data_IF_381387075839
#
_entry.id   IF_381387075839
#
_cell.length_a   1.000
_cell.length_b   1.000
_cell.length_c   1.000
_cell.angle_alpha   90.00
_cell.angle_beta   90.00
_cell.angle_gamma   90.00
#
_symmetry.space_group_name_H-M   'P 1'
#
loop_
_entity.id
_entity.type
_entity.pdbx_description
1 polymer ?
#
# COMPACT_ATOMS: atom_id res chain seq x y z
N UNK A 1 -5.61 -13.21 12.29
CA UNK A 1 -4.53 -13.68 12.06
C UNK A 1 -3.96 -12.31 12.93
N UNK A 2 -2.64 -12.92 13.35
CA UNK A 2 -1.48 -11.97 14.56
C UNK A 2 -0.92 -11.14 13.43
N UNK A 3 -1.14 -9.74 14.10
CA UNK A 3 -0.46 -8.30 13.06
C UNK A 3 0.86 -8.78 14.04
N UNK A 4 1.97 -9.57 13.06
CA UNK A 4 3.06 -9.80 13.01
C UNK A 4 4.17 -8.53 12.74
N UNK A 5 3.84 -7.20 12.69
CA UNK A 5 4.57 -6.31 12.56
C UNK A 5 4.62 -5.72 13.91
N UNK A 6 6.13 -5.12 14.02
CA UNK A 6 6.36 -4.08 15.23
C UNK A 6 6.23 -3.17 15.36
N UNK A 7 5.54 -1.78 15.46
CA UNK A 7 5.92 -0.63 15.30
C UNK A 7 6.02 0.05 17.25
N UNK A 8 7.74 0.55 17.14
CA UNK A 8 8.00 1.12 18.20
C UNK A 8 8.16 2.51 18.44
N UNK A 9 6.77 2.58 19.02
CA UNK A 9 6.22 4.09 19.75
C UNK A 9 6.97 4.58 21.28
N UNK A 10 7.28 3.76 21.93
CA UNK A 10 7.83 4.17 23.11
C UNK A 10 9.10 3.96 23.92
N UNK A 11 10.31 3.60 22.87
CA UNK A 11 11.73 2.91 23.16
C UNK A 11 12.45 4.16 23.70
N UNK A 12 13.67 4.24 24.38
CA UNK A 12 14.61 5.46 24.20
C UNK A 12 15.45 5.08 23.29
N UNK A 13 16.05 5.80 22.23
CA UNK A 13 17.10 5.82 21.62
C UNK A 13 18.35 4.70 22.18
N UNK A 14 18.66 4.05 21.47
CA UNK A 14 19.89 3.01 22.56
C UNK A 14 19.11 1.43 22.60
N UNK A 15 17.72 1.38 22.67
CA UNK A 15 17.24 0.31 23.21
C UNK A 15 17.39 -0.66 21.53
N UNK A 16 17.39 -0.22 20.34
CA UNK A 16 17.65 -1.10 19.03
C UNK A 16 17.91 -2.34 19.45
N UNK A 17 19.40 -2.29 19.60
CA UNK A 17 20.04 -3.71 19.47
C UNK A 17 19.58 -4.58 20.55
N UNK A 18 18.47 -4.28 21.71
CA UNK A 18 17.88 -5.30 22.25
C UNK A 18 17.46 -6.15 21.09
N UNK A 19 16.69 -5.26 20.52
CA UNK A 19 15.69 -6.24 19.62
C UNK A 19 16.04 -7.74 18.70
N UNK A 20 17.26 -7.34 17.68
CA UNK A 20 17.62 -8.71 17.04
C UNK A 20 17.92 -9.43 17.43
N UNK A 21 18.44 -9.80 18.73
CA UNK A 21 19.03 -10.91 19.20
C UNK A 21 18.11 -11.46 20.26
N UNK A 22 16.89 -10.53 20.74
CA UNK A 22 15.56 -11.12 20.84
C UNK A 22 14.95 -12.05 20.28
N UNK A 23 14.65 -11.77 19.28
CA UNK A 23 13.64 -11.95 17.83
C UNK A 23 14.64 -12.99 17.65
N UNK A 24 15.78 -13.40 17.29
CA UNK A 24 16.78 -14.50 16.70
C UNK A 24 16.40 -15.59 17.58
N UNK A 25 16.60 -15.14 19.10
CA UNK A 25 16.49 -16.60 20.30
C UNK A 25 15.01 -17.22 20.01
N UNK A 26 14.35 -16.00 20.46
CA UNK A 26 12.89 -16.15 20.70
C UNK A 26 12.13 -16.01 19.28
N UNK A 27 12.55 -16.14 18.28
CA UNK A 27 11.28 -15.57 17.21
C UNK A 27 11.46 -16.82 16.85
N UNK A 28 10.12 -16.84 15.57
CA UNK A 28 9.64 -17.94 14.52
C UNK A 28 10.57 -17.66 13.48
N UNK A 29 10.96 -16.14 12.99
CA UNK A 29 11.62 -16.06 11.87
C UNK A 29 12.68 -15.45 11.70
N UNK A 30 13.72 -15.14 10.92
CA UNK A 30 14.94 -14.25 10.98
C UNK A 30 14.69 -12.69 10.84
N UNK A 31 15.11 -11.94 11.35
CA UNK A 31 14.92 -10.80 11.45
C UNK A 31 15.92 -10.03 10.20
N UNK A 32 15.65 -9.63 9.64
CA UNK A 32 15.78 -8.57 8.40
C UNK A 32 16.53 -6.93 9.23
N UNK A 33 16.22 -6.60 10.03
CA UNK A 33 16.26 -5.24 10.21
C UNK A 33 17.74 -5.54 11.21
N UNK A 34 18.69 -4.52 11.41
CA UNK A 34 19.79 -4.30 11.87
C UNK A 34 19.46 -2.92 12.45
N UNK A 35 20.12 -2.57 13.55
CA UNK A 35 20.51 -1.09 14.35
C UNK A 35 21.41 -0.88 13.84
N UNK A 36 21.02 1.06 13.54
CA UNK A 36 20.18 1.68 13.83
C UNK A 36 19.09 1.38 12.76
N UNK A 37 17.85 1.38 13.76
CA UNK A 37 16.68 0.99 12.53
C UNK A 37 16.41 2.09 11.92
N UNK A 38 15.85 1.91 10.99
CA UNK A 38 14.68 2.96 9.48
C UNK A 38 13.75 3.78 10.33
N UNK A 39 14.29 5.19 10.77
CA UNK A 39 13.27 6.43 11.12
C UNK A 39 12.29 6.12 9.54
N UNK A 40 11.30 6.95 9.78
CA UNK A 40 9.98 7.53 8.97
C UNK A 40 9.30 8.15 9.34
N UNK A 41 9.22 9.20 8.92
CA UNK A 41 8.08 10.23 9.25
C UNK A 41 6.47 9.82 9.29
N UNK A 42 6.19 10.40 10.10
CA UNK A 42 4.33 10.20 10.19
C UNK A 42 3.87 10.29 8.67
N UNK A 43 4.06 11.50 8.39
CA UNK A 43 3.73 12.07 6.78
C UNK A 43 4.10 11.03 5.99
N UNK A 44 5.25 10.27 6.22
CA UNK A 44 6.07 9.72 5.08
C UNK A 44 5.46 8.45 4.89
N UNK A 45 4.92 7.97 5.77
CA UNK A 45 4.63 6.18 6.94
C UNK A 45 2.94 6.70 5.77
N UNK A 46 2.22 7.78 6.03
CA UNK A 46 1.08 7.74 5.68
C UNK A 46 1.04 7.70 4.61
N UNK A 47 1.66 8.65 3.53
CA UNK A 47 2.01 9.22 1.91
C UNK A 47 2.55 7.75 1.31
N UNK A 48 3.30 6.74 1.95
CA UNK A 48 4.03 5.64 1.27
C UNK A 48 3.31 4.35 1.46
N UNK A 49 2.68 4.18 2.23
CA UNK A 49 2.25 3.13 2.69
C UNK A 49 0.70 2.79 3.96
N UNK A 50 0.09 4.54 3.42
CA UNK A 50 -1.41 4.38 4.08
C UNK A 50 -1.58 4.10 5.51
N UNK A 51 -0.62 4.19 6.50
CA UNK A 51 -0.55 3.73 7.34
C UNK A 51 0.71 4.40 8.88
N UNK A 52 0.19 5.05 9.99
CA UNK A 52 1.24 4.93 10.67
C UNK A 52 2.60 3.26 11.24
N UNK A 53 1.69 2.47 10.80
CA UNK A 53 2.20 1.27 11.37
C UNK A 53 2.09 -0.15 10.23
N UNK A 54 3.48 0.81 9.40
CA UNK A 54 3.67 0.12 7.87
C UNK A 54 4.00 -1.85 8.00
N UNK A 55 3.53 -2.81 7.62
CA UNK A 55 3.99 -3.75 7.33
C UNK A 55 5.39 -3.82 6.43
N UNK A 56 6.56 -3.44 6.26
CA UNK A 56 7.60 -3.38 5.69
C UNK A 56 8.05 -4.51 5.37
N UNK A 57 7.41 -6.08 5.34
CA UNK A 57 7.63 -7.18 4.68
C UNK A 57 6.67 -6.91 3.35
N UNK A 58 6.02 -6.09 3.09
CA UNK A 58 5.04 -5.82 1.57
C UNK A 58 5.84 -4.57 1.04
N UNK A 59 6.68 -5.38 0.23
CA UNK A 59 7.56 -4.02 -0.79
C UNK A 59 6.86 -3.46 -1.72
N UNK A 60 5.42 -3.31 -1.65
CA UNK A 60 4.03 -2.71 -2.51
C UNK A 60 4.25 -1.37 -1.79
N UNK A 61 4.40 0.23 -2.82
CA UNK A 61 4.12 1.32 -2.09
C UNK A 61 2.82 2.09 -2.96
N UNK A 62 2.43 3.33 -1.95
CA UNK A 62 1.55 3.63 -1.93
C UNK A 62 2.07 5.30 -3.39
N UNK A 63 1.37 5.15 -4.19
CA UNK A 63 1.23 6.62 -5.39
C UNK A 63 0.63 7.00 -5.23
N UNK A 64 0.63 8.72 -5.02
CA UNK A 64 0.02 9.74 -5.86
C UNK A 64 -0.35 9.87 -6.87
N UNK A 65 -1.61 9.41 -7.13
CA UNK A 65 -2.28 9.59 -8.55
C UNK A 65 -3.40 10.63 -9.12
N UNK A 66 -3.43 11.59 -8.12
CA UNK A 66 -4.34 12.71 -7.88
C UNK A 66 -4.80 13.23 -9.00
N UNK A 67 -3.45 14.02 -9.66
CA UNK A 67 -3.37 14.84 -10.70
C UNK A 67 -3.34 13.97 -12.25
N UNK A 68 -2.83 12.58 -12.27
CA UNK A 68 -3.30 11.92 -13.54
C UNK A 68 -4.75 12.00 -13.77
N UNK A 69 -5.82 11.40 -12.37
CA UNK A 69 -7.05 11.17 -12.78
C UNK A 69 -8.48 11.79 -12.47
N UNK A 70 -7.42 12.88 -11.89
CA UNK A 70 -8.91 13.90 -11.86
C UNK A 70 -9.15 14.53 -13.01
N UNK A 71 -10.49 14.61 -13.61
CA UNK A 71 -10.95 14.77 -14.95
C UNK A 71 -10.78 13.94 -16.03
N UNK A 72 -10.70 12.75 -15.25
CA UNK A 72 -10.73 11.89 -16.23
C UNK A 72 -12.62 11.24 -16.61
N UNK A 73 -13.48 11.54 -15.77
CA UNK A 73 -14.28 11.26 -15.85
C UNK A 73 -15.21 10.30 -14.81
N UNK A 74 -13.78 9.87 -13.77
CA UNK A 74 -14.97 8.67 -13.20
C UNK A 74 -15.23 9.94 -11.79
N UNK A 75 -16.43 9.69 -11.61
CA UNK A 75 -17.25 10.83 -10.69
C UNK A 75 -16.75 10.56 -8.96
N UNK A 76 -16.62 9.20 -8.24
CA UNK A 76 -15.61 9.40 -7.54
C UNK A 76 -14.25 9.89 -7.24
N UNK A 77 -13.41 10.11 -8.10
CA UNK A 77 -12.08 10.48 -8.01
C UNK A 77 -12.45 12.36 -8.57
N UNK A 78 -13.32 12.46 -8.95
CA UNK A 78 -13.72 14.04 -9.18
C UNK A 78 -13.34 15.16 -7.67
N UNK A 79 -12.36 16.16 -7.30
CA UNK A 79 -12.48 17.05 -6.56
C UNK A 79 -11.67 15.64 -5.12
N UNK A 80 -11.21 14.74 -5.70
CA UNK A 80 -10.65 13.98 -4.43
C UNK A 80 -9.20 13.48 -4.22
N UNK A 81 -8.56 12.94 -3.53
CA UNK A 81 -7.31 12.57 -3.65
C UNK A 81 -7.20 11.22 -4.47
N UNK A 82 -6.51 10.47 -5.23
CA UNK A 82 -6.48 9.42 -5.43
C UNK A 82 -4.96 8.80 -5.07
N UNK A 83 -5.52 7.52 -4.67
CA UNK A 83 -4.13 6.80 -4.54
C UNK A 83 -4.11 5.49 -5.02
N UNK A 84 -2.88 5.02 -5.51
CA UNK A 84 -2.93 4.18 -6.27
C UNK A 84 -1.62 2.97 -6.02
N UNK A 85 -2.10 1.87 -6.08
CA UNK A 85 -1.12 0.95 -5.30
C UNK A 85 -0.60 -0.28 -7.08
N UNK A 86 0.46 -0.15 -7.58
CA UNK A 86 0.75 -1.15 -8.95
C UNK A 86 1.70 -2.29 -8.14
N UNK A 87 1.09 -3.84 -8.46
CA UNK A 87 1.09 -4.43 -8.53
C UNK A 87 1.69 -5.29 -9.38
N UNK A 88 3.24 -5.61 -9.87
CA UNK A 88 3.31 -6.28 -11.00
C UNK A 88 3.41 -7.29 -11.37
N UNK A 89 3.17 -8.28 -10.76
CA UNK A 89 2.96 -9.67 -11.12
C UNK A 89 1.27 -10.31 -10.41
N UNK A 90 0.64 -9.85 -10.84
CA UNK A 90 -1.07 -10.02 -10.18
C UNK A 90 -1.14 -10.83 -10.77
N UNK A 91 -1.57 -12.26 -10.48
CA UNK A 91 -2.69 -13.15 -11.03
C UNK A 91 -3.74 -13.74 -11.07
N UNK A 92 -4.40 -12.06 -10.41
CA UNK A 92 -5.54 -12.57 -9.57
C UNK A 92 -6.97 -12.95 -10.48
N UNK A 93 -8.37 -13.89 -10.47
CA UNK A 93 -9.52 -13.48 -10.95
C UNK A 93 -10.48 -12.63 -10.89
N UNK A 94 -11.09 -12.35 -11.93
CA UNK A 94 -12.05 -11.01 -11.71
C UNK A 94 -12.51 -11.21 -10.08
N UNK A 95 -13.37 -12.18 -10.09
CA UNK A 95 -14.02 -12.93 -8.29
C UNK A 95 -13.06 -11.81 -7.58
N UNK A 96 -11.72 -12.51 -6.95
CA UNK A 96 -10.72 -12.44 -6.58
C UNK A 96 -10.46 -11.25 -5.96
N UNK A 97 -10.39 -10.31 -7.38
CA UNK A 97 -9.90 -8.82 -6.89
C UNK A 97 -11.59 -8.28 -6.41
N UNK A 98 -12.62 -8.55 -7.15
CA UNK A 98 -13.83 -7.51 -6.77
C UNK A 98 -13.83 -8.24 -5.28
N UNK A 99 -13.98 -9.55 -4.16
CA UNK A 99 -13.71 -10.10 -3.29
C UNK A 99 -12.65 -8.96 -2.34
N UNK A 100 -11.61 -8.87 -2.97
CA UNK A 100 -10.26 -8.00 -2.41
C UNK A 100 -11.36 -6.33 -2.14
N UNK A 101 -11.77 -5.97 -3.21
CA UNK A 101 -12.56 -4.58 -3.15
C UNK A 101 -13.70 -4.56 -2.27
N UNK A 102 -14.38 -5.42 -1.99
CA UNK A 102 -15.28 -5.85 -1.08
C UNK A 102 -14.64 -5.66 0.57
N UNK A 103 -13.36 -6.18 0.98
CA UNK A 103 -12.70 -6.78 2.18
C UNK A 103 -12.09 -5.44 2.65
N UNK A 104 -11.97 -4.55 1.36
CA UNK A 104 -11.05 -3.22 1.45
C UNK A 104 -12.62 -2.24 2.31
N UNK A 105 -13.50 -2.19 1.67
CA UNK A 105 -14.89 -1.60 2.01
C UNK A 105 -15.22 -1.66 2.98
N UNK A 106 -15.43 -3.06 3.31
CA UNK A 106 -15.65 -3.60 4.96
C UNK A 106 -14.58 -2.84 5.68
N UNK A 107 -12.98 -2.83 5.78
CA UNK A 107 -12.47 -2.77 6.81
C UNK A 107 -11.98 -1.18 6.49
N UNK A 108 -12.23 -0.41 5.91
CA UNK A 108 -12.22 0.95 5.73
C UNK A 108 -13.22 2.14 5.75
N UNK A 109 -14.17 1.53 5.07
CA UNK A 109 -15.44 2.08 4.85
C UNK A 109 -15.68 2.69 3.83
N UNK A 110 -14.29 2.56 2.76
CA UNK A 110 -14.49 3.44 1.50
C UNK A 110 -14.30 2.38 0.35
N UNK A 111 -14.77 2.58 -0.84
CA UNK A 111 -14.77 1.83 -2.13
C UNK A 111 -12.96 1.76 -2.36
N UNK A 112 -12.70 0.69 -2.74
CA UNK A 112 -11.68 -0.32 -3.62
C UNK A 112 -12.06 0.30 -4.99
N UNK A 113 -11.13 0.78 -6.24
CA UNK A 113 -11.08 0.40 -7.41
C UNK A 113 -10.29 0.10 -8.28
N UNK A 114 -10.19 -0.30 -9.13
CA UNK A 114 -8.79 -0.68 -10.02
C UNK A 114 -9.31 -0.95 -11.65
N UNK A 115 -8.11 -1.41 -12.46
CA UNK A 115 -7.91 -1.54 -13.92
C UNK A 115 -6.94 -2.36 -13.71
N UNK A 116 -6.57 -3.09 -14.64
CA UNK A 116 -5.21 -3.92 -15.17
C UNK A 116 -4.41 -3.21 -16.26
N UNK A 117 -3.36 -3.27 -16.77
CA UNK A 117 -2.64 -3.28 -17.85
C UNK A 117 -2.29 -4.59 -18.64
N UNK A 118 -2.88 -5.57 -19.20
CA UNK A 118 -2.60 -6.19 -19.84
C UNK A 118 -1.37 -6.94 -20.63
N UNK A 119 -0.96 -8.11 -20.79
CA UNK A 119 0.23 -8.40 -21.69
C UNK A 119 0.05 -7.65 -22.93
N UNK A 120 -1.17 -7.65 -23.62
CA UNK A 120 -1.25 -6.88 -24.86
C UNK A 120 -0.83 -5.24 -25.07
N UNK A 121 -0.53 -4.86 -23.37
CA UNK A 121 -0.47 -3.07 -23.48
C UNK A 121 -1.80 -2.25 -23.44
N UNK A 122 -3.08 -3.31 -22.66
CA UNK A 122 -4.20 -2.39 -22.91
C UNK A 122 -4.63 -2.53 -21.55
N UNK A 123 -5.46 -1.37 -21.15
CA UNK A 123 -5.98 -1.16 -20.03
C UNK A 123 -7.46 -2.00 -20.11
N UNK A 124 -7.30 -2.30 -19.21
CA UNK A 124 -8.74 -3.75 -19.07
C UNK A 124 -9.43 -3.85 -17.73
N UNK A 125 -10.38 -4.35 -17.42
CA UNK A 125 -10.92 -4.56 -16.42
C UNK A 125 -11.26 -2.97 -15.80
N UNK A 126 -12.12 -3.54 -14.33
CA UNK A 126 -12.99 -2.33 -13.27
C UNK A 126 -13.22 -0.80 -14.09
N UNK A 127 -12.19 0.18 -13.78
CA UNK A 127 -12.19 1.44 -14.23
C UNK A 127 -11.90 1.88 -15.68
N UNK A 128 -11.57 0.97 -16.15
CA UNK A 128 -10.70 0.80 -17.25
C UNK A 128 -11.28 1.61 -18.82
N UNK A 129 -12.78 2.06 -18.55
CA UNK A 129 -12.98 3.15 -19.83
C UNK A 129 -12.94 4.30 -19.61
N UNK A 130 -12.48 4.43 -18.24
CA UNK A 130 -11.88 6.22 -17.95
C UNK A 130 -10.24 6.12 -18.00
N UNK A 131 -9.81 5.36 -17.62
CA UNK A 131 -7.98 5.41 -18.04
C UNK A 131 -7.93 5.32 -19.16
N UNK A 132 -8.60 4.24 -20.01
CA UNK A 132 -8.04 3.91 -21.46
C UNK A 132 -7.41 5.36 -22.10
N UNK A 133 -8.74 6.45 -22.34
CA UNK A 133 -8.25 7.72 -23.19
C UNK A 133 -6.86 8.16 -22.76
N UNK A 134 -6.12 8.06 -21.32
CA UNK A 134 -5.29 8.92 -20.94
C UNK A 134 -3.99 7.49 -20.52
N UNK A 135 -4.13 6.34 -21.23
CA UNK A 135 -3.42 5.05 -21.15
C UNK A 135 -1.55 5.50 -21.10
N UNK A 136 -1.19 6.56 -21.98
CA UNK A 136 0.12 6.50 -22.53
C UNK A 136 0.71 7.16 -21.11
N UNK A 137 -0.10 8.23 -20.49
CA UNK A 137 0.45 9.39 -19.57
C UNK A 137 0.23 8.26 -17.94
N UNK A 138 -0.64 7.31 -17.60
CA UNK A 138 -0.85 6.66 -17.00
C UNK A 138 0.04 5.38 -16.86
N UNK A 139 0.63 4.81 -17.77
CA UNK A 139 1.95 3.98 -18.20
C UNK A 139 3.17 4.46 -17.79
N UNK A 140 3.22 5.82 -17.95
CA UNK A 140 4.40 6.68 -17.72
C UNK A 140 4.80 7.28 -16.15
N UNK A 141 3.46 7.64 -15.41
CA UNK A 141 2.88 7.98 -14.38
C UNK A 141 3.26 7.33 -13.44
N UNK A 142 2.40 6.13 -13.54
CA UNK A 142 2.50 4.78 -12.40
C UNK A 142 3.83 3.63 -12.49
N UNK A 143 4.43 3.81 -13.61
CA UNK A 143 5.59 3.23 -14.42
C UNK A 143 4.94 1.56 -14.46
N UNK A 144 3.74 1.58 -15.46
CA UNK A 144 3.09 0.56 -15.97
C UNK A 144 4.00 -0.98 -16.43
N UNK A 145 4.10 -1.78 -16.13
CA UNK A 145 4.20 -3.16 -17.32
C UNK A 145 3.31 -3.83 -17.39
N UNK A 146 3.51 -4.32 -18.88
CA UNK A 146 2.47 -5.24 -18.97
C UNK A 146 2.03 -6.10 -18.25
N UNK A 147 0.99 -6.96 -17.83
CA UNK A 147 0.47 -7.83 -16.80
C UNK A 147 0.38 -7.24 -15.47
N UNK A 148 0.84 -5.96 -14.86
CA UNK A 148 0.59 -5.55 -14.07
C UNK A 148 -1.23 -4.83 -13.50
N UNK A 149 -1.40 -5.17 -12.49
CA UNK A 149 -2.59 -4.73 -11.57
C UNK A 149 -2.53 -2.99 -10.83
N UNK A 150 -3.26 -2.29 -10.95
CA UNK A 150 -3.63 -1.29 -10.39
C UNK A 150 -4.74 -1.21 -9.23
N UNK A 151 -4.61 -1.23 -8.06
CA UNK A 151 -5.66 -1.29 -6.91
C UNK A 151 -5.72 0.76 -6.56
N UNK A 152 -6.78 1.01 -6.86
CA UNK A 152 -7.20 2.63 -6.36
C UNK A 152 -7.93 2.94 -4.94
N UNK A 153 -7.49 3.96 -4.53
CA UNK A 153 -8.76 4.50 -3.67
C UNK A 153 -8.79 6.09 -4.21
N UNK A 154 -10.10 6.49 -3.54
CA UNK A 154 -10.50 8.06 -3.35
C UNK A 154 -11.03 8.56 -2.06
N UNK A 155 -10.58 9.81 -1.82
CA UNK A 155 -11.58 10.40 -1.26
C UNK A 155 -10.68 11.64 -0.30
N UNK A 156 -11.08 12.23 0.73
CA UNK A 156 -10.64 13.07 1.51
C UNK A 156 -9.13 12.79 1.66
N UNK A 157 -7.74 13.10 2.38
CA UNK A 157 -6.40 13.11 1.66
C UNK A 157 -6.29 11.74 3.23
N UNK A 158 -6.73 11.91 4.09
CA UNK A 158 -6.22 11.28 5.18
C UNK A 158 -7.54 9.79 4.70
N UNK A 159 -8.39 9.29 4.64
CA UNK A 159 -8.98 8.49 4.25
C UNK A 159 -9.03 7.97 3.13
N UNK A 160 -8.65 8.67 1.50
CA UNK A 160 -7.89 7.95 0.56
C UNK A 160 -6.63 6.99 0.82
N UNK A 161 -5.75 7.65 1.67
CA UNK A 161 -4.37 7.09 2.57
C UNK A 161 -4.63 5.94 3.36
N UNK A 162 -5.88 6.18 4.22
CA UNK A 162 -5.47 4.98 5.33
C UNK A 162 -6.67 3.66 4.21
N UNK A 163 -7.02 3.58 3.47
CA UNK A 163 -7.88 3.10 2.58
C UNK A 163 -6.66 2.22 1.78
N UNK A 164 -5.79 3.03 1.11
CA UNK A 164 -4.78 2.60 0.12
C UNK A 164 -3.92 1.84 1.17
N UNK A 165 -4.14 2.11 2.47
CA UNK A 165 -2.89 1.35 3.54
C UNK A 165 -3.95 0.00 3.52
N UNK A 166 -4.97 -0.16 3.89
CA UNK A 166 -5.81 -1.40 3.75
C UNK A 166 -5.64 -2.11 2.52
N UNK A 167 -5.69 -1.40 1.61
CA UNK A 167 -5.63 -2.31 0.63
C UNK A 167 -4.18 -3.06 -0.33
N UNK A 168 -3.28 -2.00 0.17
CA UNK A 168 -2.08 -3.14 -0.21
C UNK A 168 -1.28 -4.17 0.69
N UNK A 169 -2.25 -3.84 2.45
CA UNK A 169 -2.00 -4.97 3.06
C UNK A 169 -2.61 -6.07 2.25
N UNK A 170 -3.70 -6.32 1.82
CA UNK A 170 -4.83 -7.04 1.39
C UNK A 170 -4.07 -7.29 -0.36
N UNK A 171 -3.40 -6.56 -1.00
CA UNK A 171 -2.54 -7.28 -1.94
C UNK A 171 -1.41 -8.15 -1.64
N UNK A 172 -0.54 -7.24 -0.93
CA UNK A 172 0.81 -7.87 -0.27
C UNK A 172 0.51 -9.63 0.08
N UNK A 173 -0.65 -9.84 0.58
CA UNK A 173 -1.12 -10.73 1.72
C UNK A 173 -1.64 -11.74 0.40
N UNK A 174 -2.20 -11.20 -0.85
CA UNK A 174 -2.91 -11.83 -1.83
C UNK A 174 -1.88 -12.27 -2.52
N UNK A 175 -0.77 -11.41 -2.84
CA UNK A 175 0.53 -11.56 -3.74
C UNK A 175 1.73 -12.10 -3.15
N UNK A 176 2.08 -13.35 -2.86
CA UNK A 176 3.36 -14.09 -2.36
C UNK A 176 4.34 -13.18 -2.39
N UNK A 177 4.77 -13.09 -3.96
CA UNK A 177 6.23 -12.32 -4.35
C UNK A 177 6.07 -10.97 -3.47
N UNK A 178 5.15 -10.53 -3.00
CA UNK A 178 5.26 -9.33 -2.54
C UNK A 178 4.79 -8.92 -0.74
N UNK A 179 5.28 -9.61 -0.37
CA UNK A 179 5.37 -10.19 0.98
C UNK A 179 6.44 -11.51 1.82
N UNK A 180 7.18 -10.72 2.63
CA UNK A 180 8.32 -11.65 2.45
C UNK A 180 7.83 -11.87 4.09
N UNK A 181 7.49 -13.14 4.07
CA UNK A 181 6.44 -13.73 5.50
C UNK A 181 7.47 -13.95 6.56
N UNK A 182 8.60 -14.41 6.08
CA UNK A 182 9.84 -14.94 7.00
C UNK A 182 10.87 -14.11 7.73
N UNK A 183 10.66 -13.13 7.70
CA UNK A 183 11.50 -12.09 7.99
C UNK A 183 10.56 -10.52 9.32
N UNK A 184 11.66 -10.50 10.27
CA UNK A 184 11.13 -9.07 11.42
C UNK A 184 11.61 -8.13 10.55
N UNK A 185 10.76 -7.00 10.05
CA UNK A 185 11.49 -6.14 9.98
C UNK A 185 10.80 -4.82 10.90
N UNK A 186 12.11 -3.97 11.57
CA UNK A 186 11.83 -2.83 12.56
C UNK A 186 12.13 -1.77 12.36
N UNK A 187 11.16 -0.62 12.31
CA UNK A 187 10.72 0.51 11.88
C UNK A 187 10.71 1.62 13.03
N UNK A 188 11.16 2.73 12.89
CA UNK A 188 10.48 4.24 14.16
C UNK A 188 9.86 4.55 13.29
N UNK A 189 8.19 5.01 13.72
CA UNK A 189 8.01 6.43 12.99
C UNK A 189 8.63 7.36 14.10
N UNK A 190 8.41 8.14 13.30
CA UNK A 190 8.60 9.67 14.13
C UNK A 190 7.87 10.77 13.67
N UNK A 191 8.12 12.26 14.32
CA UNK A 191 7.78 13.46 13.84
C UNK A 191 5.80 12.82 13.69
N UNK A 192 4.90 12.70 14.38
CA UNK A 192 3.63 12.32 14.90
C UNK A 192 3.33 13.68 14.97
N UNK A 193 2.13 14.44 14.49
CA UNK A 193 1.44 15.32 14.69
C UNK A 193 1.22 15.26 16.14
N UNK A 194 1.22 16.71 16.63
CA UNK A 194 1.08 16.88 18.02
C UNK A 194 -0.61 16.34 18.55
N UNK A 195 -1.49 16.69 17.15
CA UNK A 195 -3.13 17.38 17.25
C UNK A 195 -3.26 16.34 16.43
N UNK A 196 -4.57 15.52 16.32
CA UNK A 196 -5.43 14.87 15.00
C UNK A 196 -6.40 16.13 14.85
N UNK A 197 -5.92 16.31 13.34
CA UNK A 197 -6.94 17.28 12.80
C UNK A 197 -8.22 16.73 12.23
#
# INVERSE_FOLDING_TARGET
GVQRHLTLHRFRPGSEPMFPPIFAQYGTYHTASKAPFRRISFNDAMETYGSDKPDLRIDLTVQDATKLLSGCGFGPFEGNVVKAIVVTDFAGTRKQIDGLCAEVEVQSGNKGYWFRYDENGEIVGGIAKFVAPIKDEAVKALGLVPGCFVGLTAGKKLAAQKTAGVFRNKLGAFCPNHMDKEKYKFCWIVDFPMYEI
#
